data_IF_559867631820
#
_entry.id   IF_559867631820
#
_cell.length_a   1.000
_cell.length_b   1.000
_cell.length_c   1.000
_cell.angle_alpha   90.00
_cell.angle_beta   90.00
_cell.angle_gamma   90.00
#
_symmetry.space_group_name_H-M   'P 1'
#
loop_
_entity.id
_entity.type
_entity.pdbx_description
1 polymer ?
#
# COMPACT_ATOMS: atom_id res chain seq x y z
N UNK A 1 28.08 -24.99 8.80
CA UNK A 1 26.29 -24.87 9.06
C UNK A 1 26.13 -23.82 7.91
N UNK A 2 24.75 -24.85 7.38
CA UNK A 2 24.42 -23.84 6.09
C UNK A 2 23.04 -23.20 7.03
N UNK A 3 23.23 -21.63 7.19
CA UNK A 3 22.68 -20.91 8.19
C UNK A 3 21.10 -20.52 7.75
N UNK A 4 20.79 -21.08 6.23
CA UNK A 4 19.95 -20.69 5.38
C UNK A 4 18.96 -21.77 4.92
N UNK A 5 18.12 -21.74 5.25
CA UNK A 5 17.01 -22.70 4.95
C UNK A 5 16.36 -22.01 3.78
N UNK A 6 16.83 -22.68 2.75
CA UNK A 6 16.16 -22.37 1.02
C UNK A 6 14.69 -22.67 1.20
N UNK A 7 13.87 -21.71 0.92
CA UNK A 7 12.20 -21.59 1.12
C UNK A 7 12.60 -22.75 -0.32
N UNK A 8 11.52 -23.43 -0.37
CA UNK A 8 11.45 -24.44 -1.30
C UNK A 8 10.49 -23.45 -2.27
N UNK A 9 10.35 -23.79 -3.38
CA UNK A 9 9.41 -22.73 -4.62
C UNK A 9 8.53 -23.77 -4.72
N UNK A 10 6.99 -23.30 -3.58
CA UNK A 10 6.14 -24.30 -3.41
C UNK A 10 5.38 -23.05 -4.58
N UNK A 11 4.67 -23.70 -5.80
CA UNK A 11 4.09 -23.22 -6.54
C UNK A 11 3.62 -21.90 -6.74
N UNK A 12 4.71 -21.34 -6.76
CA UNK A 12 4.80 -19.53 -7.23
C UNK A 12 3.49 -18.86 -6.33
N UNK A 13 3.25 -19.63 -5.47
CA UNK A 13 2.16 -18.41 -4.02
C UNK A 13 3.88 -18.38 -2.98
N UNK A 14 4.60 -17.58 -3.04
CA UNK A 14 5.64 -17.12 -2.20
C UNK A 14 5.54 -15.37 -1.85
N UNK A 15 6.22 -14.82 -1.06
CA UNK A 15 6.25 -13.19 -1.06
C UNK A 15 6.51 -12.71 -2.53
N UNK A 16 7.65 -13.13 -3.38
CA UNK A 16 8.34 -12.50 -4.26
C UNK A 16 7.19 -12.97 -5.43
N UNK A 17 6.68 -13.63 -5.63
CA UNK A 17 6.16 -13.90 -6.69
C UNK A 17 4.91 -13.08 -6.61
N UNK A 18 3.76 -12.79 -5.38
CA UNK A 18 2.96 -11.84 -4.96
C UNK A 18 3.65 -10.40 -5.18
N UNK A 19 4.27 -9.97 -4.74
CA UNK A 19 5.18 -8.44 -5.22
C UNK A 19 5.54 -8.60 -6.73
N UNK A 20 5.79 -9.40 -7.31
CA UNK A 20 5.78 -9.79 -8.86
C UNK A 20 4.67 -9.36 -9.53
N UNK A 21 3.44 -10.44 -9.45
CA UNK A 21 1.75 -9.91 -9.58
C UNK A 21 1.38 -8.53 -9.26
N UNK A 22 1.71 -8.43 -7.94
CA UNK A 22 1.15 -6.97 -7.63
C UNK A 22 1.66 -5.34 -8.77
N UNK A 23 2.91 -5.46 -9.06
CA UNK A 23 3.91 -4.48 -9.55
C UNK A 23 3.16 -5.25 -11.39
N UNK A 24 3.37 -6.03 -11.63
CA UNK A 24 2.27 -6.64 -12.72
C UNK A 24 0.90 -5.86 -12.74
N UNK A 25 -0.20 -6.28 -11.97
CA UNK A 25 -1.19 -5.49 -11.85
C UNK A 25 -1.39 -4.12 -11.71
N UNK A 26 -0.85 -3.47 -11.23
CA UNK A 26 0.06 -2.04 -11.02
C UNK A 26 -0.24 -1.45 -12.19
N UNK A 27 0.74 -1.91 -13.33
CA UNK A 27 1.00 -1.43 -14.55
C UNK A 27 -0.06 -1.95 -15.51
N UNK A 28 -0.49 -2.61 -15.65
CA UNK A 28 -1.36 -2.89 -16.21
C UNK A 28 -2.96 -1.85 -16.22
N UNK A 29 -3.08 -1.79 -14.98
CA UNK A 29 -3.57 -0.34 -14.47
C UNK A 29 -3.59 0.94 -14.93
N UNK A 30 -2.39 1.39 -14.96
CA UNK A 30 -1.77 2.26 -15.18
C UNK A 30 -1.76 2.76 -16.60
N UNK A 31 -1.56 1.75 -17.50
CA UNK A 31 -1.38 1.90 -18.57
C UNK A 31 -2.62 1.56 -19.52
N UNK A 32 -3.76 1.37 -19.20
CA UNK A 32 -5.26 1.35 -19.51
C UNK A 32 -5.89 2.52 -19.13
N UNK A 33 -5.80 2.98 -17.72
CA UNK A 33 -6.16 4.29 -17.43
C UNK A 33 -5.93 5.18 -18.14
N UNK A 34 -4.60 5.44 -18.43
CA UNK A 34 -3.47 6.38 -18.69
C UNK A 34 -4.21 6.30 -20.77
N UNK A 35 -4.56 5.09 -21.03
CA UNK A 35 -5.14 5.18 -22.54
C UNK A 35 -6.73 5.49 -22.86
N UNK A 36 -7.61 5.83 -21.72
CA UNK A 36 -8.85 5.92 -21.74
C UNK A 36 -9.31 6.99 -20.70
N UNK A 37 -9.12 6.85 -19.51
CA UNK A 37 -9.35 8.01 -18.21
C UNK A 37 -8.25 7.99 -17.90
N UNK A 38 -7.34 9.18 -17.22
CA UNK A 38 -6.13 9.26 -16.23
C UNK A 38 -7.01 10.14 -15.07
N UNK A 39 -7.25 9.70 -14.25
CA UNK A 39 -7.64 9.86 -13.02
C UNK A 39 -7.66 9.47 -11.68
N UNK A 40 -7.47 9.79 -10.48
CA UNK A 40 -7.01 9.08 -9.07
C UNK A 40 -7.97 8.31 -8.39
N UNK A 41 -8.96 8.65 -9.07
CA UNK A 41 -10.29 8.14 -7.96
C UNK A 41 -10.34 6.80 -9.17
N UNK A 42 -10.59 6.36 -9.95
CA UNK A 42 -10.33 5.69 -10.89
C UNK A 42 -9.30 5.00 -11.26
N UNK A 43 -8.18 4.95 -10.66
CA UNK A 43 -6.60 4.57 -10.00
C UNK A 43 -7.26 4.16 -8.53
N UNK A 44 -7.88 4.39 -7.95
CA UNK A 44 -8.08 3.69 -6.17
C UNK A 44 -8.97 2.73 -6.60
N UNK A 45 -9.81 2.66 -6.90
CA UNK A 45 -11.06 1.96 -7.58
C UNK A 45 -10.40 0.24 -7.81
N UNK A 46 -9.80 0.46 -9.11
CA UNK A 46 -9.19 0.00 -9.84
C UNK A 46 -8.00 -1.20 -9.12
N UNK A 47 -7.21 -0.23 -8.25
CA UNK A 47 -6.32 -0.80 -7.08
C UNK A 47 -6.68 -1.85 -6.27
N UNK A 48 -7.72 -1.03 -5.61
CA UNK A 48 -8.61 -1.76 -4.19
C UNK A 48 -8.98 -3.30 -5.13
N UNK A 49 -9.85 -3.16 -6.11
CA UNK A 49 -10.30 -4.37 -6.40
C UNK A 49 -8.80 -5.28 -7.34
N UNK A 50 -8.13 -5.20 -7.71
CA UNK A 50 -6.67 -5.72 -7.84
C UNK A 50 -6.21 -6.05 -6.63
N UNK A 51 -5.86 -5.21 -5.52
CA UNK A 51 -5.71 -5.77 -4.03
C UNK A 51 -6.79 -7.14 -3.98
N UNK A 52 -7.78 -7.05 -3.56
CA UNK A 52 -8.92 -7.98 -3.01
C UNK A 52 -8.43 -9.09 -3.82
N UNK A 53 -8.62 -9.08 -4.84
CA UNK A 53 -8.35 -9.86 -6.41
C UNK A 53 -7.29 -11.47 -6.22
N UNK A 54 -5.82 -10.46 -5.88
CA UNK A 54 -4.62 -10.76 -5.50
C UNK A 54 -4.60 -11.30 -3.91
N UNK A 55 -5.14 -10.95 -3.23
CA UNK A 55 -4.96 -11.25 -1.90
C UNK A 55 -5.90 -12.12 -0.91
N UNK A 56 -7.11 -11.44 -1.94
CA UNK A 56 -7.85 -12.43 -0.71
C UNK A 56 -8.22 -13.82 -0.64
N UNK A 57 -8.31 -14.42 0.65
CA UNK A 57 -8.43 -15.93 0.96
C UNK A 57 -7.05 -16.45 0.36
N UNK A 58 -5.49 -15.98 0.46
CA UNK A 58 -4.57 -16.40 -0.04
C UNK A 58 -3.39 -16.92 0.97
N UNK A 59 -3.10 -18.05 0.80
CA UNK A 59 -1.76 -18.38 1.37
C UNK A 59 -0.54 -17.77 0.67
N UNK A 60 0.20 -17.39 1.23
CA UNK A 60 1.80 -16.85 0.67
C UNK A 60 2.67 -17.43 1.87
N UNK A 61 3.74 -17.97 1.15
CA UNK A 61 4.88 -18.38 1.50
C UNK A 61 5.95 -16.85 2.18
N UNK A 62 6.39 -17.51 3.43
CA UNK A 62 7.20 -16.32 3.50
C UNK A 62 8.19 -16.78 4.50
N UNK A 63 9.87 -16.18 4.52
CA UNK A 63 10.33 -16.84 5.26
C UNK A 63 9.96 -16.54 6.69
N UNK A 64 10.29 -18.38 7.13
CA UNK A 64 10.21 -18.29 8.47
C UNK A 64 8.23 -19.19 8.52
N UNK A 65 7.38 -19.06 7.78
CA UNK A 65 6.24 -19.82 7.80
C UNK A 65 5.29 -19.55 6.35
N UNK A 66 4.33 -19.44 7.08
CA UNK A 66 2.95 -18.88 5.85
C UNK A 66 2.31 -17.67 6.49
N UNK A 67 1.46 -16.79 5.74
CA UNK A 67 0.32 -15.88 6.30
C UNK A 67 -0.30 -16.16 5.06
N UNK A 68 -1.57 -16.60 6.14
CA UNK A 68 -2.42 -16.03 5.23
C UNK A 68 -3.42 -15.09 5.47
N UNK A 69 -3.86 -14.64 4.10
CA UNK A 69 -4.77 -13.25 4.23
C UNK A 69 -6.12 -13.27 3.58
N UNK A 70 -7.00 -12.64 4.74
CA UNK A 70 -8.33 -12.44 4.13
C UNK A 70 -8.47 -10.23 4.10
N UNK A 71 -9.53 -10.15 2.58
CA UNK A 71 -9.66 -8.85 2.12
C UNK A 71 -10.61 -8.54 2.12
N UNK A 72 -11.35 -7.21 2.50
CA UNK A 72 -12.52 -6.89 1.24
C UNK A 72 -12.59 -5.30 1.16
N UNK A 73 -12.89 -4.94 0.52
CA UNK A 73 -12.63 -3.63 -0.20
C UNK A 73 -14.44 -3.21 0.01
N UNK A 74 -14.17 -1.74 0.31
CA UNK A 74 -15.55 -0.29 0.89
C UNK A 74 -15.01 0.66 -0.05
N UNK A 75 -16.17 0.87 -0.73
CA UNK A 75 -16.45 2.20 -0.57
C UNK A 75 -16.97 3.17 -0.48
N UNK A 76 -16.74 4.34 0.11
CA UNK A 76 -18.05 5.15 0.83
C UNK A 76 -19.56 5.61 0.13
N UNK A 77 -20.30 5.38 0.01
CA UNK A 77 -21.90 4.89 -0.26
C UNK A 77 -22.00 6.32 -1.22
N UNK A 78 -21.68 7.67 -0.71
CA UNK A 78 -21.75 9.06 -1.72
C UNK A 78 -20.49 9.38 -1.34
N UNK A 79 -19.89 10.49 -2.50
CA UNK A 79 -18.58 11.23 -2.54
C UNK A 79 -18.68 11.94 -0.64
N UNK A 80 -17.71 11.97 0.03
CA UNK A 80 -18.08 12.66 0.98
C UNK A 80 -17.16 13.81 0.92
N UNK A 81 -18.05 14.67 1.98
CA UNK A 81 -17.64 16.30 1.35
C UNK A 81 -16.36 16.38 1.74
N UNK A 82 -15.68 15.54 2.37
CA UNK A 82 -14.12 15.96 2.48
C UNK A 82 -13.68 14.34 2.91
N UNK A 83 -12.35 14.21 1.61
CA UNK A 83 -12.07 13.16 1.21
C UNK A 83 -10.82 13.49 2.58
N UNK A 84 -10.09 12.36 3.43
CA UNK A 84 -9.49 12.72 4.02
C UNK A 84 -8.25 12.26 3.74
N UNK A 85 -8.35 10.55 2.46
CA UNK A 85 -7.34 10.59 1.73
C UNK A 85 -8.20 9.44 0.61
N UNK A 86 -7.21 9.09 -0.52
CA UNK A 86 -7.95 7.98 -1.89
C UNK A 86 -8.17 6.54 -0.83
N UNK A 87 -7.27 5.95 -0.33
CA UNK A 87 -7.18 4.84 0.36
C UNK A 87 -7.34 4.89 1.76
N UNK A 88 -7.39 4.02 2.82
CA UNK A 88 -7.40 3.51 4.08
C UNK A 88 -7.42 1.92 4.06
N UNK A 89 -6.74 1.68 4.49
CA UNK A 89 -6.29 -0.21 5.26
C UNK A 89 -6.57 0.13 6.85
N UNK A 90 -7.11 -0.91 7.19
CA UNK A 90 -7.08 -1.49 8.48
C UNK A 90 -6.69 -2.90 8.66
N UNK A 91 -5.84 -2.91 8.65
CA UNK A 91 -4.76 -4.21 9.24
C UNK A 91 -5.39 -5.18 10.42
N UNK A 92 -5.66 -6.01 10.38
CA UNK A 92 -5.48 -7.06 11.51
C UNK A 92 -4.95 -7.83 11.74
N UNK A 93 -3.45 -7.81 12.56
CA UNK A 93 -2.22 -9.05 12.24
C UNK A 93 -2.38 -9.72 13.44
N UNK A 94 -2.19 -11.26 13.26
CA UNK A 94 -2.20 -12.31 14.49
C UNK A 94 -0.73 -12.83 13.92
N UNK A 95 0.06 -12.58 15.15
CA UNK A 95 1.29 -12.94 14.99
C UNK A 95 1.61 -14.68 15.62
N UNK A 96 2.56 -15.22 15.01
CA UNK A 96 3.16 -16.61 15.53
C UNK A 96 3.42 -16.82 16.86
N UNK A 97 3.48 -15.72 17.66
CA UNK A 97 3.10 -15.88 19.15
C UNK A 97 1.78 -15.72 19.74
N UNK A 98 0.71 -15.30 18.63
CA UNK A 98 -1.00 -15.03 19.25
C UNK A 98 -0.81 -13.82 19.60
N UNK A 99 0.44 -12.63 19.70
CA UNK A 99 0.14 -11.51 20.32
C UNK A 99 -0.97 -10.86 18.59
N UNK A 100 -1.37 -9.76 18.49
CA UNK A 100 -2.45 -9.31 17.99
C UNK A 100 -2.92 -7.81 18.17
N UNK A 101 -2.54 -7.43 16.84
CA UNK A 101 -2.27 -5.66 16.75
C UNK A 101 -3.47 -5.22 15.68
N UNK A 102 -4.45 -4.37 15.87
CA UNK A 102 -4.97 -3.92 14.60
C UNK A 102 -4.28 -2.30 14.41
N UNK A 103 -4.06 -2.20 13.37
CA UNK A 103 -3.30 -0.32 13.16
C UNK A 103 -4.08 -0.20 11.36
N UNK A 104 -4.38 1.44 11.50
CA UNK A 104 -4.70 1.67 10.06
C UNK A 104 -3.17 2.47 9.07
N UNK A 105 -3.52 1.94 7.59
CA UNK A 105 -2.46 2.66 7.04
C UNK A 105 -3.53 3.95 6.37
N UNK A 106 -2.54 4.98 5.63
CA UNK A 106 -3.16 6.10 4.76
C UNK A 106 -2.69 6.21 3.82
N UNK A 107 -2.96 5.71 2.16
CA UNK A 107 -2.49 6.42 0.91
C UNK A 107 -3.36 7.48 0.41
N UNK A 108 -2.94 8.79 -0.33
CA UNK A 108 -2.91 9.86 -0.99
C UNK A 108 -2.36 9.57 -2.05
N UNK A 109 -3.37 9.23 -3.46
CA UNK A 109 -3.02 8.83 -4.87
C UNK A 109 -3.06 10.04 -5.76
N UNK A 110 -2.18 10.14 -6.47
CA UNK A 110 -2.09 10.99 -7.16
C UNK A 110 -1.43 10.61 -8.45
N UNK A 111 -1.74 10.94 -9.73
CA UNK A 111 -1.24 10.83 -11.21
C UNK A 111 -0.38 12.03 -11.79
N UNK A 112 0.56 11.49 -12.19
CA UNK A 112 1.55 12.37 -12.92
C UNK A 112 0.33 13.12 -14.13
N UNK A 113 0.74 14.66 -14.51
CA UNK A 113 0.47 15.28 -15.62
C UNK A 113 0.53 14.90 -16.81
N UNK A 114 -0.09 14.52 -17.49
CA UNK A 114 0.25 13.81 -18.70
C UNK A 114 0.97 14.77 -19.66
N UNK A 115 2.79 14.31 -20.36
CA UNK A 115 3.43 15.15 -21.02
C UNK A 115 4.85 15.68 -20.03
N UNK A 116 3.89 16.09 -19.18
CA UNK A 116 4.96 16.93 -17.48
C UNK A 116 5.50 16.14 -16.53
N UNK A 117 6.74 16.51 -15.57
CA UNK A 117 6.99 15.89 -14.39
C UNK A 117 6.89 16.68 -13.40
N UNK A 118 5.41 16.96 -13.27
CA UNK A 118 4.39 17.40 -12.18
C UNK A 118 3.12 16.67 -11.28
N UNK A 119 2.75 16.29 -10.51
CA UNK A 119 1.94 16.37 -9.91
C UNK A 119 0.85 17.19 -9.04
N UNK A 120 0.29 18.20 -10.37
CA UNK A 120 -0.70 19.39 -10.20
C UNK A 120 -1.90 19.09 -8.93
N UNK A 121 -2.61 17.84 -9.26
CA UNK A 121 -3.40 17.59 -8.10
C UNK A 121 -3.07 17.68 -6.95
N UNK A 122 -1.80 17.12 -6.60
CA UNK A 122 -1.20 17.71 -5.25
C UNK A 122 -1.41 18.70 -4.54
N UNK A 123 -2.25 18.52 -3.26
CA UNK A 123 -2.55 19.55 -1.91
C UNK A 123 -1.77 19.73 -1.11
N UNK A 124 -0.66 20.92 -1.00
CA UNK A 124 -0.20 20.42 0.29
C UNK A 124 -0.94 20.91 1.65
N UNK A 125 -1.57 21.38 1.43
CA UNK A 125 -2.95 21.65 2.70
C UNK A 125 -3.39 20.06 2.54
N UNK A 126 -3.92 19.40 1.92
CA UNK A 126 -4.09 18.30 1.91
C UNK A 126 -3.21 16.97 2.55
N UNK A 127 -1.98 17.00 2.04
CA UNK A 127 -1.10 16.62 2.65
C UNK A 127 -0.86 16.57 4.36
N UNK A 128 -0.59 18.36 4.54
CA UNK A 128 -0.20 18.58 5.86
C UNK A 128 -1.40 18.27 6.91
N UNK A 129 -2.81 18.29 6.40
CA UNK A 129 -4.11 17.49 7.13
C UNK A 129 -3.98 16.10 7.50
N UNK A 130 -3.45 15.46 6.09
CA UNK A 130 -3.03 14.12 6.78
C UNK A 130 -2.08 13.69 7.50
N UNK A 131 -0.88 14.48 7.31
CA UNK A 131 -0.27 14.33 8.37
C UNK A 131 -0.10 14.48 9.64
N UNK A 132 -0.97 15.52 9.97
CA UNK A 132 -1.18 16.02 11.04
C UNK A 132 -1.50 14.22 12.10
N UNK A 133 -2.96 13.85 11.42
CA UNK A 133 -3.82 12.95 11.90
C UNK A 133 -2.94 11.58 11.74
N UNK A 134 -2.12 11.27 10.85
CA UNK A 134 -1.76 9.83 10.22
C UNK A 134 -0.43 10.45 9.99
N UNK A 135 1.01 10.05 10.88
CA UNK A 135 2.10 10.58 10.36
C UNK A 135 2.80 9.92 9.64
N UNK A 136 2.44 8.28 9.65
CA UNK A 136 3.06 7.11 8.59
C UNK A 136 2.24 7.01 7.21
N UNK A 137 1.45 8.26 7.27
CA UNK A 137 0.97 8.01 5.90
C UNK A 137 1.51 8.45 4.60
N UNK A 138 1.19 7.69 3.26
CA UNK A 138 2.00 7.91 2.26
C UNK A 138 1.20 8.60 1.19
N UNK A 139 2.28 9.57 0.45
CA UNK A 139 1.57 9.65 -1.19
C UNK A 139 2.44 8.74 -1.97
N UNK A 140 0.72 8.30 -2.91
CA UNK A 140 1.34 7.32 -3.90
C UNK A 140 1.40 7.66 -5.47
N UNK A 141 2.48 8.37 -5.70
CA UNK A 141 2.57 8.85 -6.73
C UNK A 141 2.32 7.91 -8.08
N UNK A 142 1.68 7.64 -9.12
CA UNK A 142 1.16 7.03 -10.12
C UNK A 142 1.72 7.82 -11.45
N UNK A 143 2.68 6.81 -12.48
CA UNK A 143 3.12 7.24 -13.65
C UNK A 143 3.02 6.76 -14.61
N UNK A 144 2.64 7.29 -15.78
CA UNK A 144 2.67 6.15 -16.76
C UNK A 144 3.91 6.20 -17.72
N UNK A 145 4.66 6.51 -17.15
CA UNK A 145 6.31 6.20 -17.60
C UNK A 145 7.02 5.03 -15.93
N UNK A 146 7.80 3.98 -16.72
CA UNK A 146 8.06 3.52 -15.60
C UNK A 146 9.48 4.20 -14.40
N UNK A 147 9.10 4.08 -13.50
CA UNK A 147 9.74 4.86 -12.65
C UNK A 147 10.73 4.23 -11.87
N UNK A 148 12.10 4.80 -11.73
CA UNK A 148 13.35 3.94 -11.34
C UNK A 148 14.10 5.15 -10.62
N UNK A 149 15.52 4.56 -10.22
CA UNK A 149 16.11 5.69 -9.54
C UNK A 149 15.37 6.16 -7.87
N UNK A 150 14.85 5.10 -7.65
CA UNK A 150 14.12 5.09 -6.35
C UNK A 150 14.66 5.24 -4.98
N UNK A 151 14.23 5.48 -3.94
CA UNK A 151 15.00 5.16 -2.98
C UNK A 151 15.64 3.90 -2.50
N UNK A 152 16.77 3.13 -2.67
CA UNK A 152 17.09 1.96 -2.54
C UNK A 152 16.67 0.97 -1.71
N UNK A 153 15.40 0.15 -1.84
CA UNK A 153 14.89 -0.92 -0.77
C UNK A 153 16.05 -1.78 -0.55
N UNK A 154 16.45 -1.64 0.22
CA UNK A 154 17.59 -2.91 0.44
C UNK A 154 16.54 -4.30 0.50
N UNK A 155 16.22 -4.82 -0.86
CA UNK A 155 15.77 -6.26 -1.07
C UNK A 155 16.37 -7.09 0.22
N UNK A 156 15.38 -8.07 0.49
CA UNK A 156 16.29 -8.87 1.32
C UNK A 156 17.80 -9.58 1.09
N UNK A 157 17.70 -10.01 -0.36
CA UNK A 157 18.38 -10.70 -1.19
C UNK A 157 20.17 -9.53 -0.39
N UNK A 158 19.88 -8.39 -0.77
CA UNK A 158 21.22 -7.74 -0.19
C UNK A 158 21.52 -8.11 1.93
N UNK A 159 20.70 -8.62 2.36
CA UNK A 159 20.65 -9.04 3.91
C UNK A 159 21.77 -10.08 3.72
N UNK A 160 21.44 -11.23 2.90
CA UNK A 160 22.47 -12.15 2.96
C UNK A 160 23.45 -12.27 2.08
N UNK A 161 24.18 -11.87 2.71
CA UNK A 161 25.24 -11.72 2.48
C UNK A 161 26.38 -12.95 1.22
N UNK A 162 25.49 -13.70 0.95
CA UNK A 162 25.84 -14.37 -0.60
C UNK A 162 25.54 -14.31 -1.57
N UNK A 163 25.41 -13.09 -2.31
CA UNK A 163 25.26 -13.14 -3.94
C UNK A 163 26.46 -11.82 -4.64
N UNK A 164 27.86 -12.47 -5.25
CA UNK A 164 28.33 -11.35 -5.84
C UNK A 164 27.73 -10.60 -7.08
N UNK A 165 28.02 -9.30 -6.96
CA UNK A 165 27.19 -8.62 -7.35
C UNK A 165 27.47 -8.32 -9.14
N UNK A 166 26.43 -8.22 -9.67
CA UNK A 166 26.65 -7.46 -10.90
C UNK A 166 25.49 -6.28 -10.36
N UNK A 167 25.49 -4.99 -10.68
CA UNK A 167 24.42 -3.70 -10.52
C UNK A 167 23.83 -3.91 -11.29
N UNK A 168 24.02 -4.70 -12.40
CA UNK A 168 23.38 -4.64 -14.17
C UNK A 168 21.50 -5.25 -14.29
N UNK A 169 21.04 -6.09 -13.36
CA UNK A 169 20.15 -6.75 -13.87
C UNK A 169 19.00 -6.54 -12.97
N UNK A 170 18.51 -5.66 -12.13
CA UNK A 170 17.68 -5.22 -11.54
C UNK A 170 17.92 -4.11 -10.89
N UNK A 171 17.60 -3.27 -11.91
CA UNK A 171 16.71 -1.56 -11.36
C UNK A 171 15.42 -2.05 -11.49
N UNK A 172 14.60 -1.98 -9.67
CA UNK A 172 13.66 -1.91 -9.68
C UNK A 172 12.98 -1.13 -10.23
N UNK A 173 11.99 -1.32 -11.27
CA UNK A 173 10.52 -0.43 -12.34
C UNK A 173 9.66 -0.73 -11.42
N UNK A 174 8.89 0.51 -11.19
CA UNK A 174 7.24 1.04 -11.02
C UNK A 174 6.34 1.75 -11.31
N UNK A 175 5.35 1.41 -11.97
CA UNK A 175 4.38 2.51 -12.10
C UNK A 175 3.58 3.15 -10.92
N UNK A 176 3.69 3.03 -9.16
CA UNK A 176 3.63 3.31 -8.29
C UNK A 176 4.25 3.67 -7.28
N UNK A 177 4.68 4.40 -6.96
CA UNK A 177 5.92 4.78 -5.83
C UNK A 177 5.32 5.64 -4.46
N UNK A 178 5.58 5.20 -3.51
CA UNK A 178 5.00 5.20 -2.28
C UNK A 178 6.46 6.43 -1.50
N UNK A 179 5.77 7.79 -1.06
CA UNK A 179 7.13 8.60 0.01
C UNK A 179 5.65 8.94 0.90
N UNK A 180 6.69 8.92 2.17
CA UNK A 180 6.09 9.57 3.36
C UNK A 180 5.56 10.39 3.44
N UNK A 181 4.52 11.35 4.03
CA UNK A 181 3.85 12.54 3.90
C UNK A 181 4.79 13.45 4.21
N UNK A 182 5.57 13.30 5.62
CA UNK A 182 6.28 13.79 6.23
C UNK A 182 7.15 14.20 5.55
N UNK A 183 8.39 13.68 4.46
CA UNK A 183 9.29 13.73 3.78
C UNK A 183 8.94 14.52 2.60
N UNK A 184 7.85 14.27 2.08
CA UNK A 184 6.95 14.94 0.94
C UNK A 184 6.69 16.29 1.32
N UNK A 185 6.33 16.73 2.86
CA UNK A 185 6.46 17.77 3.16
C UNK A 185 7.58 18.71 3.24
N UNK A 186 8.19 17.92 3.76
CA UNK A 186 9.81 18.24 4.34
C UNK A 186 10.30 18.60 2.63
N UNK A 187 10.82 17.83 1.79
CA UNK A 187 11.10 18.46 0.13
C UNK A 187 9.91 19.40 -0.44
N UNK A 188 9.07 19.62 0.29
CA UNK A 188 7.66 20.90 -0.73
C UNK A 188 7.97 20.75 -2.35
N UNK A 189 8.35 19.49 -3.07
CA UNK A 189 8.37 19.27 -4.18
C UNK A 189 7.08 18.70 -4.39
N UNK A 190 6.26 18.56 -5.96
CA UNK A 190 5.22 18.41 -6.59
C UNK A 190 5.74 17.67 -7.90
N UNK A 191 7.03 17.31 -8.07
CA UNK A 191 8.09 16.87 -9.43
C UNK A 191 8.32 15.46 -9.58
N UNK A 192 8.65 14.92 -10.34
CA UNK A 192 9.14 13.34 -10.47
C UNK A 192 10.32 13.67 -9.68
N UNK A 193 10.96 14.71 -9.25
CA UNK A 193 12.16 14.83 -8.14
C UNK A 193 11.74 14.16 -6.97
N UNK A 194 9.95 14.03 -6.36
CA UNK A 194 9.79 13.04 -5.17
C UNK A 194 10.15 11.69 -5.36
N UNK A 195 10.30 11.09 -6.61
CA UNK A 195 11.01 9.52 -6.66
C UNK A 195 12.17 9.15 -5.91
N UNK A 196 13.14 10.38 -5.63
CA UNK A 196 14.64 9.80 -5.08
C UNK A 196 13.90 9.22 -3.22
N UNK A 197 12.88 9.57 -2.98
CA UNK A 197 13.16 9.65 -1.40
C UNK A 197 11.54 8.50 -1.37
N UNK A 198 11.44 7.70 -2.59
CA UNK A 198 9.58 7.11 -2.69
C UNK A 198 10.37 5.58 -2.67
N UNK A 199 9.45 4.60 -2.73
CA UNK A 199 9.80 3.14 -2.76
C UNK A 199 8.33 2.58 -3.44
N UNK A 200 8.62 1.16 -4.06
CA UNK A 200 7.51 0.51 -4.56
C UNK A 200 5.96 0.49 -3.53
N UNK A 201 5.20 0.96 -4.21
CA UNK A 201 4.06 0.54 -3.46
C UNK A 201 3.51 -0.60 -2.95
N UNK A 202 3.82 -1.79 -4.00
CA UNK A 202 4.14 -3.01 -3.85
C UNK A 202 5.33 -3.43 -2.39
N UNK A 203 6.20 -2.84 -2.09
CA UNK A 203 6.89 -2.82 -1.18
C UNK A 203 6.27 -2.48 0.20
N UNK A 204 5.71 -1.19 -0.17
CA UNK A 204 5.54 -0.73 1.60
C UNK A 204 4.35 -1.85 1.53
N UNK A 205 3.84 -2.55 0.95
CA UNK A 205 2.59 -3.16 1.52
C UNK A 205 2.88 -4.75 1.59
N UNK A 206 3.80 -4.79 1.27
CA UNK A 206 4.30 -6.66 1.03
C UNK A 206 5.07 -6.96 2.26
N UNK A 207 5.81 -5.37 2.61
CA UNK A 207 7.28 -5.95 3.06
C UNK A 207 7.34 -4.93 4.41
N UNK A 208 6.24 -4.09 5.04
CA UNK A 208 6.04 -3.26 5.38
C UNK A 208 4.84 -3.65 6.18
N UNK A 209 3.68 -2.88 5.76
CA UNK A 209 2.21 -3.40 5.84
C UNK A 209 1.61 -4.74 6.65
N UNK A 210 2.28 -5.84 5.88
CA UNK A 210 2.17 -6.98 6.21
C UNK A 210 2.37 -7.37 7.60
N UNK A 211 3.57 -6.25 8.01
CA UNK A 211 4.13 -6.82 9.16
C UNK A 211 4.10 -5.68 10.50
N UNK A 212 3.05 -4.87 9.93
CA UNK A 212 2.46 -3.78 11.22
C UNK A 212 3.53 -2.33 10.88
N UNK A 213 4.29 -2.89 9.75
CA UNK A 213 4.86 -1.42 9.87
C UNK A 213 4.58 -0.26 9.43
N UNK A 214 4.98 0.62 9.94
CA UNK A 214 4.21 2.23 9.26
C UNK A 214 2.74 2.32 9.68
N UNK A 215 1.94 1.93 10.64
CA UNK A 215 0.78 1.55 10.71
C UNK A 215 0.45 2.42 11.89
N UNK A 216 -1.21 3.36 12.10
CA UNK A 216 -1.21 4.21 12.97
C UNK A 216 -1.81 3.10 13.67
N UNK A 217 -1.37 2.95 15.12
CA UNK A 217 -2.46 1.65 16.06
C UNK A 217 -3.05 2.34 16.63
N UNK A 218 -3.62 3.75 17.19
CA UNK A 218 -4.78 4.07 17.80
C UNK A 218 -4.92 5.62 17.71
N UNK A 219 -6.23 6.35 18.40
CA UNK A 219 -6.17 7.38 18.44
C UNK A 219 -7.26 7.60 17.22
N UNK A 220 -6.62 9.12 16.59
CA UNK A 220 -7.73 9.74 15.71
C UNK A 220 -7.83 9.10 14.59
N UNK A 221 -6.75 8.74 14.13
CA UNK A 221 -6.09 8.16 12.73
C UNK A 221 -7.48 6.26 12.66
N UNK A 222 -7.46 5.56 13.60
CA UNK A 222 -8.41 4.79 14.11
C UNK A 222 -9.82 4.83 13.77
N UNK A 223 -9.66 5.84 14.91
CA UNK A 223 -11.33 6.69 14.50
C UNK A 223 -12.02 7.02 12.83
N UNK A 224 -10.68 7.62 12.02
CA UNK A 224 -11.03 8.52 10.82
C UNK A 224 -10.99 6.99 9.84
N UNK A 225 -10.14 6.06 10.17
CA UNK A 225 -10.36 4.70 8.97
C UNK A 225 -11.48 3.88 8.90
N UNK A 226 -12.13 4.17 10.52
CA UNK A 226 -13.09 3.13 10.55
C UNK A 226 -14.58 3.96 10.18
N UNK A 227 -14.73 5.32 9.85
CA UNK A 227 -15.58 6.38 9.68
C UNK A 227 -16.52 6.34 10.88
N UNK A 228 -15.28 6.44 12.15
CA UNK A 228 -16.56 6.90 13.33
C UNK A 228 -16.26 8.42 13.19
N UNK A 229 -15.12 9.00 12.74
CA UNK A 229 -14.76 10.15 12.60
C UNK A 229 -14.75 11.28 12.10
N UNK A 230 -15.75 11.78 11.27
CA UNK A 230 -15.71 12.55 9.83
C UNK A 230 -15.36 14.15 9.81
N UNK A 231 -14.81 14.55 10.95
CA UNK A 231 -14.86 16.11 10.70
C UNK A 231 -13.47 16.44 10.02
N UNK A 232 -12.57 15.55 10.11
CA UNK A 232 -11.08 15.49 9.58
C UNK A 232 -10.97 15.16 7.93
N UNK A 233 -12.79 14.41 7.71
CA UNK A 233 -12.72 14.02 6.54
C UNK A 233 -12.78 12.57 6.58
N UNK A 234 -13.26 11.87 5.35
CA UNK A 234 -13.34 10.45 5.59
C UNK A 234 -12.64 9.48 4.23
N UNK A 235 -11.62 8.68 4.29
CA UNK A 235 -11.11 7.90 3.22
C UNK A 235 -12.17 7.43 2.00
N UNK A 236 -11.89 7.93 1.11
CA UNK A 236 -12.69 7.52 0.15
C UNK A 236 -12.80 5.82 0.11
N UNK A 237 -12.05 5.29 -0.67
CA UNK A 237 -11.68 3.78 -0.18
C UNK A 237 -10.83 3.59 1.04
N UNK A 238 -11.66 2.12 1.51
CA UNK A 238 -11.15 1.31 2.77
C UNK A 238 -11.36 -0.03 1.99
N UNK A 239 -10.15 -0.57 2.90
CA UNK A 239 -9.68 -2.35 3.09
C UNK A 239 -9.35 -2.86 3.94
N UNK A 240 -10.23 -3.69 4.71
CA UNK A 240 -9.89 -4.54 5.39
C UNK A 240 -9.49 -5.42 4.90
N UNK A 241 -8.08 -5.95 6.06
CA UNK A 241 -6.98 -6.94 5.86
C UNK A 241 -7.05 -7.53 7.13
N UNK A 242 -7.34 -9.04 7.23
CA UNK A 242 -6.71 -9.69 8.44
C UNK A 242 -5.65 -10.68 7.61
N UNK A 243 -4.53 -10.81 8.67
CA UNK A 243 -3.55 -11.54 8.37
C UNK A 243 -3.18 -12.69 9.43
N UNK A 244 -3.12 -13.56 9.48
CA UNK A 244 -2.20 -14.88 10.24
C UNK A 244 -1.59 -15.70 10.05
N UNK A 245 -1.06 -16.62 10.75
CA UNK A 245 -0.58 -18.15 10.51
C UNK A 245 -1.89 -18.85 9.26
N UNK A 246 -2.98 -19.12 9.13
CA UNK A 246 -4.21 -19.51 8.93
C UNK A 246 -5.24 -18.97 9.09
N UNK A 247 -6.38 -19.44 8.48
CA UNK A 247 -7.63 -18.98 8.30
C UNK A 247 -8.48 -18.48 9.34
N UNK A 248 -8.21 -19.54 10.34
CA UNK A 248 -8.94 -19.72 11.66
C UNK A 248 -8.14 -18.61 12.47
N UNK A 249 -7.34 -18.06 12.04
CA UNK A 249 -6.75 -16.48 12.89
C UNK A 249 -7.20 -15.72 12.62
N UNK A 250 -7.74 -15.02 11.54
CA UNK A 250 -8.39 -14.17 11.24
C UNK A 250 -9.72 -13.61 11.25
N UNK A 251 -9.74 -12.32 11.51
CA UNK A 251 -11.06 -11.55 12.09
C UNK A 251 -11.65 -11.08 10.77
N UNK A 252 -12.83 -11.28 11.31
CA UNK A 252 -13.72 -10.68 9.91
C UNK A 252 -14.46 -8.92 10.74
N UNK A 253 -14.24 -8.55 12.06
CA UNK A 253 -15.02 -7.54 12.18
C UNK A 253 -14.08 -6.39 12.92
N UNK A 254 -13.83 -5.81 11.61
CA UNK A 254 -12.86 -4.43 12.01
C UNK A 254 -13.41 -2.97 12.20
N UNK A 255 -14.97 -3.39 13.07
CA UNK A 255 -15.49 -2.18 13.56
C UNK A 255 -16.01 -0.93 12.93
N UNK A 256 -16.07 -1.18 11.24
CA UNK A 256 -16.21 -0.62 10.28
C UNK A 256 -17.61 0.15 10.27
N UNK A 257 -17.80 1.48 10.23
CA UNK A 257 -18.88 2.14 10.10
C UNK A 257 -19.88 2.01 8.71
N UNK A 258 -20.68 0.61 9.16
CA UNK A 258 -21.16 0.59 7.67
C UNK A 258 -22.63 1.22 6.89
N UNK A 259 -22.81 1.91 7.89
CA UNK A 259 -23.64 3.14 7.37
C UNK A 259 -23.64 4.15 6.49
N UNK A 260 -21.83 4.28 6.18
CA UNK A 260 -20.95 5.13 5.84
C UNK A 260 -19.89 4.55 4.64
N UNK A 261 -19.78 3.02 4.51
CA UNK A 261 -18.74 2.24 4.28
C UNK A 261 -20.09 1.14 3.29
N UNK A 262 -19.45 1.22 1.67
CA UNK A 262 -20.28 -0.11 1.31
C UNK A 262 -19.15 -1.13 0.98
N UNK A 263 -19.47 -2.43 0.74
CA UNK A 263 -18.83 -3.24 0.36
C UNK A 263 -18.72 -2.86 -1.46
N UNK A 264 -17.78 -3.45 -2.21
CA UNK A 264 -17.35 -2.93 -3.27
C UNK A 264 -17.85 -4.75 -4.30
#
# INVERSE_FOLDING_TARGET
>A
MDVIRKIKNHDGSNLKSAVFQLETGIMEIVRKQFSAVWDADLMSASLSEKLCSLFNERTIHVPGGSLFTKWKAYCTADPPEKIFSSMAFILHISFHDRDEVTGAAFLDIHVKDPGKNTFSDIKKDAIRRLNTSAPHSQVLLCDYDAIAGMAFATSPEYIVGNATHTWNNWMPVTHAACIQTELALALGEKTTSLYKGSFPFSYQLCHRYFYGLDLEYHGTAMDIARGEKTDKGTPHYLITVSLGDNASTCDDDFGINRSLYREM
#
